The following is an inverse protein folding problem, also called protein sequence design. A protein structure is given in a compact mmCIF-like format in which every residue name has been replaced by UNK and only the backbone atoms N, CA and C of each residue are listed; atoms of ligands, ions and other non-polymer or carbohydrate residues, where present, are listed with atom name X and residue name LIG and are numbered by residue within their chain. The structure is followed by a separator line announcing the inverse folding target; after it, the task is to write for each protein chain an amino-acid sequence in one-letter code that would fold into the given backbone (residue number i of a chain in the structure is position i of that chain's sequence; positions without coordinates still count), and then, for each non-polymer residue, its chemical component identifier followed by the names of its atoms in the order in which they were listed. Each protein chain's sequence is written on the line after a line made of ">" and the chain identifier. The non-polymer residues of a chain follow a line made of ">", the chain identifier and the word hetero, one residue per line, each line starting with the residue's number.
data_IF_524929810415
#
_entry.id   IF_524929810415
#
_cell.length_a   1.000
_cell.length_b   1.000
_cell.length_c   1.000
_cell.angle_alpha   90.00
_cell.angle_beta   90.00
_cell.angle_gamma   90.00
#
_symmetry.space_group_name_H-M   'P 1'
#
loop_
_entity.id
_entity.type
_entity.pdbx_description
1 polymer ?
#
# COMPACT_ATOMS: atom_id res chain seq x y z
N UNK A 1 4.38 -11.74 4.89
CA UNK A 1 4.26 -13.23 5.00
C UNK A 1 4.55 -13.86 4.11
N UNK A 2 5.04 -13.39 2.34
CA UNK A 2 5.46 -14.43 1.85
C UNK A 2 7.14 -14.58 2.26
N UNK A 3 8.27 -13.46 2.72
CA UNK A 3 9.42 -14.28 3.30
C UNK A 3 9.26 -14.35 4.77
N UNK A 4 8.48 -14.45 5.59
CA UNK A 4 7.95 -15.41 6.92
C UNK A 4 8.00 -16.71 6.59
N UNK A 5 6.88 -16.95 5.42
CA UNK A 5 6.60 -18.45 4.89
C UNK A 5 7.93 -19.11 4.41
N UNK A 6 8.96 -18.40 4.45
CA UNK A 6 10.21 -19.36 3.90
C UNK A 6 10.63 -19.73 5.44
N UNK A 7 10.66 -19.47 6.12
CA UNK A 7 11.71 -19.42 7.36
C UNK A 7 10.80 -19.84 8.70
N UNK A 8 9.37 -19.92 8.74
CA UNK A 8 8.55 -20.14 9.59
C UNK A 8 7.79 -21.49 9.47
N UNK A 9 7.52 -22.48 10.52
CA UNK A 9 6.70 -23.59 10.04
C UNK A 9 5.51 -23.61 9.74
N UNK A 10 4.89 -22.34 9.95
CA UNK A 10 3.32 -21.93 9.65
C UNK A 10 3.69 -20.24 9.35
N UNK A 11 2.54 -19.97 8.74
CA UNK A 11 2.38 -18.33 8.20
C UNK A 11 1.14 -18.00 7.87
N UNK A 12 0.52 -17.63 9.06
CA UNK A 12 -1.29 -16.80 8.51
C UNK A 12 -0.66 -15.04 7.87
N UNK A 13 -1.73 -14.70 7.07
CA UNK A 13 -1.84 -13.33 7.12
C UNK A 13 -3.45 -12.85 7.04
N UNK A 14 -3.65 -12.14 8.21
CA UNK A 14 -4.98 -11.14 8.68
C UNK A 14 -5.14 -9.97 7.55
N UNK A 15 -6.11 -10.09 7.12
CA UNK A 15 -6.64 -8.57 6.34
C UNK A 15 -7.67 -7.93 6.58
N UNK A 16 -8.14 -6.82 6.93
CA UNK A 16 -9.29 -5.93 7.23
C UNK A 16 -10.12 -5.66 6.13
N UNK A 17 -9.42 -5.91 4.94
CA UNK A 17 -10.20 -5.30 3.79
C UNK A 17 -9.68 -6.26 2.67
N UNK A 18 -10.47 -6.76 1.48
CA UNK A 18 -9.65 -6.70 0.56
C UNK A 18 -8.58 -5.83 -0.17
N UNK A 19 -7.82 -6.21 -0.95
CA UNK A 19 -6.71 -5.73 -2.19
C UNK A 19 -6.88 -5.97 -3.10
N UNK A 20 -6.51 -5.29 -4.00
CA UNK A 20 -6.03 -5.28 -5.19
C UNK A 20 -4.53 -5.95 -5.47
N UNK A 21 -4.15 -7.20 -5.32
CA UNK A 21 -2.90 -7.87 -6.00
C UNK A 21 -2.35 -7.68 -7.17
N UNK A 22 -1.74 -6.91 -7.66
CA UNK A 22 -0.66 -6.28 -8.86
C UNK A 22 0.36 -7.54 -9.11
N UNK A 23 0.37 -8.71 -9.91
CA UNK A 23 2.11 -9.38 -10.02
C UNK A 23 2.92 -8.06 -10.55
N UNK A 24 4.22 -8.25 -10.79
CA UNK A 24 5.28 -7.27 -11.13
C UNK A 24 5.35 -7.28 -12.33
N UNK A 25 5.21 -8.12 -13.27
CA UNK A 25 4.73 -8.66 -14.75
C UNK A 25 4.01 -8.90 -15.34
N UNK A 26 3.20 -8.16 -16.07
CA UNK A 26 2.74 -8.85 -16.87
C UNK A 26 2.63 -9.43 -18.28
N UNK A 27 2.88 -10.49 -18.64
CA UNK A 27 2.72 -10.96 -19.49
C UNK A 27 4.58 -11.14 -20.79
N UNK A 28 5.84 -10.71 -19.46
CA UNK A 28 6.88 -10.67 -19.64
C UNK A 28 7.01 -8.95 -19.61
N UNK A 29 6.21 -8.16 -19.42
CA UNK A 29 6.43 -6.79 -19.03
C UNK A 29 6.27 -6.30 -18.05
N UNK A 30 6.86 -5.35 -17.41
CA UNK A 30 7.08 -4.78 -15.66
C UNK A 30 5.67 -4.13 -16.04
N UNK A 31 5.08 -4.47 -14.84
CA UNK A 31 3.32 -3.70 -14.55
C UNK A 31 3.53 -1.96 -14.36
N UNK A 32 4.66 -1.24 -14.57
CA UNK A 32 4.98 -0.08 -15.05
C UNK A 32 4.60 0.38 -16.54
N UNK A 33 5.76 -0.30 -17.01
CA UNK A 33 5.34 0.00 -18.50
C UNK A 33 4.67 -0.58 -18.84
N UNK A 34 3.60 -1.26 -18.53
CA UNK A 34 2.11 -1.89 -19.17
C UNK A 34 1.07 -0.59 -18.64
N UNK A 35 0.97 -0.06 -17.37
CA UNK A 35 0.60 1.21 -16.83
C UNK A 35 0.57 2.60 -17.64
N UNK A 36 1.76 2.50 -17.88
CA UNK A 36 2.04 3.84 -18.84
C UNK A 36 1.72 3.52 -20.02
N UNK A 37 1.72 2.82 -20.99
CA UNK A 37 1.42 2.01 -22.42
C UNK A 37 -0.05 2.08 -22.21
N UNK A 38 -0.66 2.60 -20.86
CA UNK A 38 -2.27 2.74 -21.39
C UNK A 38 -2.36 4.29 -20.64
N UNK A 39 -1.71 5.47 -20.58
CA UNK A 39 -1.75 6.47 -19.76
C UNK A 39 -2.69 7.49 -21.13
N UNK A 40 -3.02 7.10 -22.00
CA UNK A 40 -3.59 7.91 -23.22
C UNK A 40 -4.99 7.56 -22.96
N UNK A 41 -5.58 6.35 -22.27
CA UNK A 41 -7.02 6.16 -21.85
C UNK A 41 -7.51 6.95 -20.71
N UNK A 42 -8.83 7.39 -20.82
CA UNK A 42 -9.44 8.16 -19.31
C UNK A 42 -9.22 7.16 -18.39
N UNK A 43 -9.02 7.78 -17.07
CA UNK A 43 -8.53 7.09 -16.15
C UNK A 43 -9.86 6.08 -15.67
N UNK A 44 -10.74 6.24 -15.68
CA UNK A 44 -12.50 5.41 -15.21
C UNK A 44 -12.43 3.78 -16.27
N UNK A 45 -12.03 4.13 -17.37
CA UNK A 45 -11.53 2.93 -18.42
C UNK A 45 -10.23 1.96 -17.89
N UNK A 46 -9.19 2.92 -17.59
CA UNK A 46 -7.99 2.38 -16.98
C UNK A 46 -8.48 1.30 -16.31
N UNK A 47 -8.75 1.92 -15.18
CA UNK A 47 -9.53 1.32 -14.01
C UNK A 47 -10.10 -0.43 -14.25
N UNK A 48 -11.22 -0.08 -15.25
CA UNK A 48 -12.24 -0.92 -15.76
C UNK A 48 -11.74 -1.69 -16.24
N UNK A 49 -10.20 -1.68 -17.36
CA UNK A 49 -9.10 -2.77 -18.11
C UNK A 49 -8.29 -3.03 -17.17
N UNK A 50 -8.02 -3.08 -16.28
CA UNK A 50 -7.04 -3.40 -14.81
C UNK A 50 -7.59 -4.11 -13.93
N UNK A 51 -8.72 -3.65 -13.77
CA UNK A 51 -9.49 -4.83 -12.37
C UNK A 51 -10.39 -6.17 -13.35
N UNK A 52 -10.72 -5.95 -14.70
CA UNK A 52 -10.54 -7.43 -15.76
C UNK A 52 -9.09 -8.04 -15.77
N UNK A 53 -8.24 -7.26 -15.85
CA UNK A 53 -6.74 -8.24 -16.36
C UNK A 53 -6.52 -9.33 -14.90
N UNK A 54 -7.02 -8.38 -13.96
CA UNK A 54 -5.88 -8.72 -12.48
C UNK A 54 -7.71 -9.81 -12.19
N UNK A 55 -8.59 -10.04 -12.31
CA UNK A 55 -9.31 -10.96 -12.36
C UNK A 55 -9.04 -11.89 -13.31
N UNK A 56 -8.93 -12.29 -14.65
CA UNK A 56 -8.88 -12.98 -15.52
C UNK A 56 -7.22 -13.59 -15.14
N UNK A 57 -6.03 -12.78 -14.34
CA UNK A 57 -4.87 -12.94 -14.04
C UNK A 57 -4.56 -14.32 -13.03
N UNK A 58 -5.76 -13.33 -12.04
CA UNK A 58 -5.82 -14.45 -10.66
C UNK A 58 -6.70 -15.15 -10.02
N UNK A 59 -7.99 -14.82 -11.29
CA UNK A 59 -9.24 -15.49 -10.81
C UNK A 59 -9.61 -15.25 -9.39
N UNK A 60 -11.07 -15.54 -9.03
CA UNK A 60 -11.72 -15.17 -7.61
C UNK A 60 -10.87 -15.38 -6.41
N UNK A 61 -10.95 -13.93 -5.76
CA UNK A 61 -9.98 -13.91 -4.39
C UNK A 61 -10.81 -14.59 -3.42
N UNK A 62 -11.99 -14.56 -3.86
CA UNK A 62 -12.76 -15.82 -2.64
C UNK A 62 -12.04 -17.36 -2.59
N UNK A 63 -11.90 -17.51 -3.65
CA UNK A 63 -11.49 -19.57 -3.95
C UNK A 63 -10.30 -19.63 -3.64
N UNK A 64 -8.93 -18.65 -3.08
CA UNK A 64 -8.04 -18.15 -1.89
C UNK A 64 -8.54 -18.18 -0.88
N UNK A 65 -9.55 -17.98 0.21
CA UNK A 65 -9.86 -17.73 1.46
C UNK A 65 -9.44 -16.19 1.82
N UNK A 66 -9.49 -15.24 0.68
CA UNK A 66 -9.55 -14.06 0.67
C UNK A 66 -10.64 -13.37 0.78
N UNK A 67 -10.71 -12.33 1.73
CA UNK A 67 -11.72 -10.98 1.53
C UNK A 67 -11.93 -10.55 -0.22
N UNK A 68 -13.32 -10.29 -0.19
CA UNK A 68 -13.61 -9.94 -1.18
C UNK A 68 -13.15 -8.34 -1.68
N UNK A 69 -12.67 -8.12 -2.93
CA UNK A 69 -12.37 -6.80 -3.05
C UNK A 69 -13.62 -5.62 -3.31
N UNK A 70 -13.59 -4.62 -2.58
CA UNK A 70 -14.78 -4.05 -2.67
C UNK A 70 -14.84 -2.61 -3.43
N UNK A 71 -13.45 -2.21 -3.41
CA UNK A 71 -13.07 -0.93 -3.95
C UNK A 71 -12.68 -0.98 -5.29
N UNK A 72 -12.76 0.22 -5.89
CA UNK A 72 -12.43 0.31 -7.27
C UNK A 72 -10.75 0.03 -7.50
N UNK A 73 -9.89 -0.42 -8.78
CA UNK A 73 -8.68 -0.66 -8.57
C UNK A 73 -8.17 1.02 -8.65
N UNK A 74 -7.02 1.25 -7.99
CA UNK A 74 -6.65 2.79 -7.83
C UNK A 74 -7.49 3.33 -7.12
N UNK A 75 -8.71 3.38 -6.53
CA UNK A 75 -8.89 3.91 -4.90
C UNK A 75 -7.73 3.84 -4.03
N UNK A 76 -6.92 2.73 -3.36
CA UNK A 76 -6.33 2.28 -3.03
C UNK A 76 -5.26 1.56 -3.67
N UNK A 77 -3.57 2.33 -3.01
CA UNK A 77 -2.38 1.30 -3.56
C UNK A 77 -2.76 -0.06 -3.53
N UNK A 78 -2.26 -0.50 -4.66
CA UNK A 78 -2.47 -2.22 -5.17
C UNK A 78 -0.88 -3.09 -4.84
N UNK A 79 -0.95 -3.62 -3.79
CA UNK A 79 0.02 -4.06 -3.40
C UNK A 79 0.61 -5.02 -4.50
N UNK A 80 1.66 -4.78 -4.62
CA UNK A 80 2.75 -5.27 -5.89
C UNK A 80 3.12 -7.03 -5.48
N UNK A 81 3.19 -7.67 -6.09
CA UNK A 81 3.29 -9.39 -5.65
C UNK A 81 3.02 -10.28 -6.06
N UNK A 82 4.10 -11.24 -6.85
CA UNK A 82 4.00 -12.34 -7.66
C UNK A 82 3.78 -13.16 -6.60
N UNK A 83 4.49 -13.88 -5.50
CA UNK A 83 4.57 -14.73 -4.89
C UNK A 83 3.42 -15.29 -3.76
N UNK A 84 2.77 -13.64 -3.68
CA UNK A 84 1.64 -13.77 -2.50
C UNK A 84 0.57 -15.29 -2.75
N UNK A 85 0.03 -14.79 -4.15
CA UNK A 85 -1.18 -15.91 -4.27
C UNK A 85 -0.38 -17.39 -4.72
N UNK A 86 0.83 -17.49 -5.15
CA UNK A 86 1.45 -18.68 -5.18
C UNK A 86 1.41 -19.08 -3.69
N UNK A 87 1.71 -18.65 -2.60
CA UNK A 87 2.06 -19.12 -1.79
C UNK A 87 1.09 -19.60 -0.76
N UNK A 88 -0.12 -18.77 -1.15
CA UNK A 88 -1.36 -19.22 -0.70
C UNK A 88 -2.19 -20.49 -1.35
N UNK A 89 -1.91 -20.86 -2.68
CA UNK A 89 -1.87 -21.49 -3.26
C UNK A 89 -1.64 -22.96 -2.62
N UNK A 90 -0.21 -22.56 -2.79
CA UNK A 90 0.14 -24.16 -1.93
C UNK A 90 0.40 -24.32 -0.52
N UNK A 91 -0.56 -23.55 -0.15
CA UNK A 91 -0.60 -23.34 1.39
C UNK A 91 0.41 -23.34 2.53
N UNK A 92 1.09 -22.43 1.99
CA UNK A 92 2.49 -21.38 2.72
C UNK A 92 1.92 -20.71 3.43
N UNK A 93 1.21 -19.70 3.50
CA UNK A 93 0.48 -18.68 3.94
C UNK A 93 -0.81 -19.00 3.47
N UNK A 94 -1.74 -18.88 5.02
CA UNK A 94 -2.94 -19.38 5.13
C UNK A 94 -3.91 -18.13 5.74
N UNK A 95 -4.68 -17.80 4.42
CA UNK A 95 -5.54 -16.17 4.47
C UNK A 95 -6.35 -16.60 6.09
N UNK A 96 -6.44 -15.42 6.69
CA UNK A 96 -7.55 -15.22 8.04
C UNK A 96 -8.30 -14.29 7.74
N UNK A 97 -8.88 -13.97 8.46
CA UNK A 97 -10.17 -13.28 8.89
C UNK A 97 -9.80 -11.96 9.71
N UNK A 98 -10.03 -10.86 9.88
CA UNK A 98 -9.34 -10.03 10.77
C UNK A 98 -9.38 -10.36 12.06
N UNK A 99 -8.49 -9.85 12.99
CA UNK A 99 -8.31 -10.27 13.68
C UNK A 99 -9.03 -9.58 15.46
N UNK A 100 -10.28 -10.31 16.01
CA UNK A 100 -11.24 -9.95 16.48
C UNK A 100 -10.53 -9.28 18.05
N UNK A 101 -9.40 -10.36 18.41
CA UNK A 101 -8.84 -10.07 19.78
C UNK A 101 -7.93 -10.87 20.18
N UNK A 102 -6.98 -10.62 20.86
CA UNK A 102 -5.50 -11.38 21.37
C UNK A 102 -6.15 -11.88 23.09
N UNK A 103 -5.73 -13.50 22.65
CA UNK A 103 -6.22 -14.11 24.21
C UNK A 103 -4.64 -14.67 24.57
N UNK A 104 -3.73 -14.29 25.70
CA UNK A 104 -2.31 -14.94 25.47
C UNK A 104 -1.63 -14.92 24.19
N UNK A 105 -1.18 -16.09 24.21
CA UNK A 105 -0.73 -16.82 22.74
C UNK A 105 -1.74 -17.52 21.22
N UNK A 106 -2.86 -16.87 21.42
CA UNK A 106 -4.00 -17.36 20.88
C UNK A 106 -4.50 -15.80 19.86
N UNK A 107 -4.55 -16.08 18.82
CA UNK A 107 -5.51 -14.76 17.99
C UNK A 107 -7.22 -15.24 17.76
N UNK A 108 -7.54 -14.61 18.15
CA UNK A 108 -9.54 -14.98 17.79
C UNK A 108 -9.69 -13.68 16.76
N UNK A 109 -9.98 -14.74 15.79
CA UNK A 109 -10.41 -13.84 14.48
C UNK A 109 -11.99 -13.66 14.72
N UNK A 110 -12.71 -12.74 13.42
CA UNK A 110 -13.87 -12.40 13.75
C UNK A 110 -14.24 -13.63 12.69
N UNK A 111 -14.09 -14.68 12.65
CA UNK A 111 -15.16 -15.61 12.29
C UNK A 111 -15.25 -16.60 13.63
N UNK A 112 -14.54 -16.57 14.52
CA UNK A 112 -14.27 -17.05 15.48
C UNK A 112 -13.56 -18.08 16.27
N UNK A 113 -12.62 -18.34 15.18
CA UNK A 113 -11.55 -19.08 14.87
C UNK A 113 -10.47 -18.71 15.72
N UNK A 114 -9.78 -19.49 16.45
CA UNK A 114 -8.85 -19.36 17.51
C UNK A 114 -7.68 -20.13 17.11
N UNK A 115 -6.67 -19.40 17.23
CA UNK A 115 -5.35 -20.19 16.75
C UNK A 115 -4.34 -20.01 17.76
N UNK A 116 -3.10 -20.26 17.78
CA UNK A 116 -1.97 -20.04 18.55
C UNK A 116 -0.82 -19.49 17.56
N UNK A 117 -0.46 -18.28 17.94
CA UNK A 117 1.07 -18.13 17.18
C UNK A 117 1.99 -17.57 18.16
N UNK A 118 3.53 -17.90 17.43
CA UNK A 118 4.52 -17.71 18.52
C UNK A 118 4.74 -15.98 18.43
N UNK A 119 4.57 -15.55 17.12
CA UNK A 119 4.46 -14.24 16.78
C UNK A 119 3.69 -13.15 16.17
N UNK A 120 3.27 -11.87 16.15
CA UNK A 120 2.31 -10.87 14.77
C UNK A 120 3.28 -9.99 15.21
N UNK A 121 3.39 -10.39 13.80
CA UNK A 121 3.97 -8.47 13.07
C UNK A 121 2.91 -7.84 12.74
N UNK A 122 2.59 -6.79 13.04
CA UNK A 122 1.84 -6.07 13.09
C UNK A 122 2.37 -4.87 11.84
N UNK A 123 1.86 -4.95 10.57
CA UNK A 123 2.06 -4.14 9.52
C UNK A 123 0.41 -3.55 8.82
N UNK A 124 0.25 -2.96 9.89
CA UNK A 124 -0.97 -1.60 10.22
C UNK A 124 -1.08 -0.56 9.42
N UNK A 125 0.03 0.10 9.06
CA UNK A 125 0.72 1.52 8.59
C UNK A 125 1.50 2.09 10.16
N UNK A 126 2.20 3.16 9.29
CA UNK A 126 2.31 4.34 10.20
C UNK A 126 1.40 5.73 10.42
N UNK A 127 1.91 5.70 11.37
CA UNK A 127 1.76 7.76 12.31
C UNK A 127 2.22 8.12 11.40
N UNK A 128 2.41 9.77 10.50
CA UNK A 128 3.08 10.62 9.88
C UNK A 128 3.42 11.39 10.99
N UNK A 129 4.65 11.36 11.36
CA UNK A 129 5.18 12.33 12.33
C UNK A 129 6.39 12.41 11.87
N UNK A 130 7.05 13.36 12.36
CA UNK A 130 8.30 14.21 12.07
C UNK A 130 9.19 14.45 13.92
N UNK A 131 9.38 13.10 14.43
CA UNK A 131 9.84 13.57 15.74
C UNK A 131 11.14 14.12 16.07
N UNK A 132 11.30 14.79 15.26
CA UNK A 132 12.70 15.52 15.08
C UNK A 132 12.12 17.33 15.23
N UNK A 133 10.98 17.23 15.35
CA UNK A 133 10.44 19.10 15.65
C UNK A 133 9.62 19.05 16.75
N UNK A 134 9.68 19.86 16.98
CA UNK A 134 8.83 19.67 18.59
C UNK A 134 7.38 20.78 18.05
N UNK A 135 6.66 19.95 19.36
CA UNK A 135 4.94 20.17 19.01
C UNK A 135 4.69 21.64 18.98
N UNK A 136 5.32 22.54 19.03
CA UNK A 136 5.07 24.05 18.98
C UNK A 136 5.74 24.36 18.27
N UNK A 137 6.46 23.57 17.34
CA UNK A 137 6.48 24.08 15.52
C UNK A 137 5.99 23.42 14.93
N UNK A 138 5.61 22.39 14.97
CA UNK A 138 4.65 21.40 13.95
C UNK A 138 3.95 20.85 14.38
N UNK A 139 2.47 20.62 14.68
CA UNK A 139 1.73 19.83 15.77
C UNK A 139 0.88 19.17 14.24
N UNK A 140 1.12 17.61 14.85
CA UNK A 140 0.35 16.37 14.02
C UNK A 140 -0.85 15.98 14.83
N UNK A 141 -1.76 16.88 15.90
CA UNK A 141 -2.41 16.39 16.82
C UNK A 141 -3.58 16.04 16.25
N UNK A 142 -4.14 17.07 14.70
CA UNK A 142 -5.14 17.57 14.32
C UNK A 142 -5.42 16.83 12.89
N UNK A 143 -3.86 16.20 12.89
CA UNK A 143 -3.73 15.36 11.15
C UNK A 143 -2.57 15.84 10.78
N UNK A 144 -2.10 15.52 9.46
CA UNK A 144 -1.71 15.63 8.45
C UNK A 144 -1.41 17.07 8.25
N UNK A 145 -0.39 17.66 8.12
CA UNK A 145 -0.05 19.45 7.76
C UNK A 145 -0.28 19.49 6.48
N UNK A 146 -1.33 20.96 6.21
CA UNK A 146 -1.72 21.22 4.59
C UNK A 146 -1.01 21.78 3.89
N UNK A 147 0.06 21.21 3.42
CA UNK A 147 1.10 21.45 2.47
C UNK A 147 0.77 21.92 0.95
N UNK A 148 0.91 23.02 0.26
CA UNK A 148 0.62 23.24 -0.82
C UNK A 148 1.49 22.50 -1.64
N UNK A 149 0.82 22.01 -2.91
CA UNK A 149 1.93 20.60 -3.24
C UNK A 149 2.26 19.83 -2.98
N UNK A 150 1.54 19.51 -1.67
CA UNK A 150 2.35 18.24 -0.94
C UNK A 150 3.71 18.10 -0.31
N UNK A 151 4.24 19.90 -0.53
CA UNK A 151 6.04 19.82 -0.08
C UNK A 151 6.23 21.21 0.51
N UNK A 152 5.68 22.38 0.40
CA UNK A 152 5.13 23.70 0.71
C UNK A 152 4.38 23.33 2.07
N UNK A 153 5.10 24.19 3.28
CA UNK A 153 4.71 24.42 4.47
C UNK A 153 3.46 25.93 4.55
N UNK A 154 2.68 26.13 4.82
CA UNK A 154 1.86 27.04 4.34
C UNK A 154 1.96 28.54 5.19
N UNK A 155 2.42 28.39 6.56
CA UNK A 155 3.00 29.18 7.55
C UNK A 155 4.35 29.56 7.53
N UNK A 156 5.39 28.46 7.07
CA UNK A 156 6.50 28.38 7.42
C UNK A 156 7.36 28.33 6.16
N UNK A 157 8.28 29.98 6.39
CA UNK A 157 9.00 29.72 4.61
C UNK A 157 10.46 28.84 5.03
N UNK A 158 10.44 28.56 3.53
CA UNK A 158 11.79 27.68 3.19
C UNK A 158 11.72 26.38 4.46
N UNK A 159 10.80 26.10 4.43
CA UNK A 159 10.84 24.79 4.72
C UNK A 159 10.01 23.77 4.15
N UNK A 160 10.59 22.59 3.42
CA UNK A 160 10.17 21.96 2.31
C UNK A 160 9.75 20.49 3.00
N UNK A 161 8.48 19.95 1.92
CA UNK A 161 8.64 18.57 2.53
C UNK A 161 9.14 17.61 1.14
N UNK A 162 9.86 16.64 0.92
CA UNK A 162 9.64 15.88 -0.64
C UNK A 162 9.52 14.27 -0.17
N UNK A 163 8.02 13.97 -1.07
CA UNK A 163 8.01 12.92 -1.25
C UNK A 163 6.45 12.30 -0.27
N UNK A 164 5.91 13.80 0.49
CA UNK A 164 4.91 13.63 1.65
C UNK A 164 3.57 13.63 0.52
N UNK A 165 3.67 12.25 -0.72
CA UNK A 165 2.79 11.86 -1.29
C UNK A 165 2.93 10.41 -1.56
N UNK A 166 1.57 9.71 -1.99
CA UNK A 166 1.69 8.46 -2.00
C UNK A 166 0.95 8.16 -3.74
N UNK A 167 1.92 8.28 -5.14
CA UNK A 167 0.82 8.01 -5.75
C UNK A 167 1.16 6.82 -6.42
N UNK A 168 0.27 6.31 -7.14
CA UNK A 168 -0.05 4.60 -7.82
C UNK A 168 1.25 3.97 -8.35
N UNK A 169 2.13 4.67 -8.47
CA UNK A 169 3.29 3.83 -8.84
C UNK A 169 4.69 4.30 -8.06
N UNK A 170 6.12 4.66 -8.57
CA UNK A 170 6.52 4.75 -8.42
C UNK A 170 6.89 6.49 -7.34
N UNK A 171 7.26 6.55 -6.45
CA UNK A 171 7.24 8.01 -5.61
C UNK A 171 8.44 8.81 -6.31
N UNK A 172 9.51 8.08 -7.07
CA UNK A 172 10.91 8.59 -7.16
C UNK A 172 10.53 10.17 -8.21
N UNK A 173 10.05 10.20 -9.38
CA UNK A 173 9.74 10.97 -10.20
C UNK A 173 8.92 12.19 -9.99
N UNK A 174 8.17 11.74 -9.21
CA UNK A 174 7.42 12.85 -8.66
C UNK A 174 8.21 13.86 -7.48
N UNK A 175 9.17 13.00 -6.77
CA UNK A 175 10.06 13.90 -5.49
C UNK A 175 10.89 14.32 -6.54
N UNK A 176 11.64 13.69 -7.59
CA UNK A 176 12.61 14.46 -8.72
C UNK A 176 12.22 16.19 -8.63
N UNK A 177 10.54 15.94 -9.61
CA UNK A 177 10.09 17.12 -9.53
C UNK A 177 9.41 18.26 -8.21
N UNK A 178 9.62 17.32 -7.31
CA UNK A 178 9.33 18.35 -6.00
C UNK A 178 10.84 18.98 -6.02
N UNK A 179 12.03 18.09 -5.91
CA UNK A 179 13.27 18.67 -5.52
C UNK A 179 13.55 19.62 -6.37
N UNK A 180 13.25 19.50 -7.99
CA UNK A 180 13.77 20.19 -8.90
C UNK A 180 12.83 21.96 -8.95
N UNK A 181 11.21 21.78 -8.21
CA UNK A 181 10.44 22.96 -7.97
C UNK A 181 11.03 23.77 -7.19
N UNK A 182 11.65 23.27 -5.45
CA UNK A 182 12.17 23.77 -4.49
C UNK A 182 13.12 24.33 -5.05
N UNK A 183 14.04 24.09 -5.59
CA UNK A 183 15.66 24.82 -6.26
C UNK A 183 15.42 25.97 -6.67
N UNK A 184 14.28 26.12 -8.38
CA UNK A 184 13.68 27.07 -8.12
C UNK A 184 13.31 28.52 -7.47
N UNK A 185 12.22 28.55 -6.52
CA UNK A 185 12.37 28.40 -5.42
C UNK A 185 13.58 29.37 -4.86
N UNK A 186 13.89 28.40 -4.45
CA UNK A 186 15.66 28.95 -3.69
C UNK A 186 15.87 29.78 -4.23
N UNK A 187 16.40 29.81 -5.63
CA UNK A 187 16.96 31.15 -6.69
C UNK A 187 16.11 31.76 -7.01
N UNK A 188 15.23 32.11 -6.61
CA UNK A 188 14.03 32.93 -7.01
C UNK A 188 13.30 32.90 -8.52
N UNK A 189 13.44 31.95 -9.07
CA UNK A 189 12.93 31.50 -10.74
C UNK A 189 11.13 31.29 -10.41
N UNK A 190 10.48 31.12 -9.41
CA UNK A 190 8.82 30.38 -9.33
C UNK A 190 8.51 31.31 -8.66
#
# INVERSE_FOLDING_TARGET
>A
AVETSRVSASTSISWRRGYWIAPKFFFGKPSDVVAEGTKWLPLKLRTFFNQILLKIYWGDYKKYGLRPITDPFGSTHPTINDELMHKIRHGKVKPRMDIARFEGNHVVFEDGKKEEYDAVIACTGYWLTHPFFDKDFIDYSSGPVPLYLKMFHPEIDNLYFIGMFQPLGCIWPGAELQSKLMAQEIIGKW
#
